data_IF_620250085609
#
_entry.id   IF_620250085609
#
_cell.length_a   1.000
_cell.length_b   1.000
_cell.length_c   1.000
_cell.angle_alpha   90.00
_cell.angle_beta   90.00
_cell.angle_gamma   90.00
#
_symmetry.space_group_name_H-M   'P 1'
#
loop_
_entity.id
_entity.type
_entity.pdbx_description
1 polymer ?
#
# COMPACT_ATOMS: atom_id res chain seq x y z
N UNK A 1 13.89 -9.91 45.51
CA UNK A 1 13.48 -10.57 44.05
C UNK A 1 12.03 -10.57 44.30
N UNK A 2 11.62 -9.56 43.03
CA UNK A 2 10.01 -9.58 42.68
C UNK A 2 10.35 -9.19 41.08
N UNK A 3 10.26 -9.74 40.43
CA UNK A 3 9.97 -9.86 39.08
C UNK A 3 8.99 -8.82 37.96
N UNK A 4 9.58 -7.61 37.99
CA UNK A 4 8.85 -6.25 37.27
C UNK A 4 9.67 -7.41 35.69
N UNK A 5 8.14 -7.70 35.48
CA UNK A 5 7.46 -8.10 34.15
C UNK A 5 6.93 -7.22 33.59
N UNK A 6 8.11 -6.40 32.78
CA UNK A 6 8.09 -5.55 31.57
C UNK A 6 6.97 -5.86 30.76
N UNK A 7 5.51 -4.98 30.59
CA UNK A 7 4.47 -5.18 29.70
C UNK A 7 4.99 -4.83 28.54
N UNK A 8 5.38 -5.09 27.08
CA UNK A 8 5.95 -4.69 26.06
C UNK A 8 5.49 -4.00 25.56
N UNK A 9 5.45 -2.37 25.61
CA UNK A 9 4.73 -1.16 25.42
C UNK A 9 4.40 -1.43 23.62
N UNK A 10 3.28 -1.20 23.78
CA UNK A 10 2.27 -0.83 22.99
C UNK A 10 2.94 -0.39 21.52
N UNK A 11 4.03 -0.95 20.46
CA UNK A 11 4.58 -0.53 19.43
C UNK A 11 3.47 0.13 18.61
N UNK A 12 2.06 -0.25 18.32
CA UNK A 12 1.42 -0.31 17.57
C UNK A 12 0.52 0.69 17.22
N UNK A 13 0.14 1.81 18.21
CA UNK A 13 -1.34 2.86 18.12
C UNK A 13 -0.91 3.86 17.03
N UNK A 14 0.17 4.57 16.87
CA UNK A 14 0.69 5.58 15.61
C UNK A 14 0.82 4.77 14.55
N UNK A 15 1.25 3.78 13.92
CA UNK A 15 1.11 3.48 12.79
C UNK A 15 -0.32 3.22 12.28
N UNK A 16 -1.06 2.65 13.32
CA UNK A 16 -2.47 1.99 13.18
C UNK A 16 -3.23 3.00 12.44
N UNK A 17 -3.11 4.29 12.53
CA UNK A 17 -3.92 5.20 12.19
C UNK A 17 -4.02 5.45 10.88
N UNK A 18 -3.07 5.29 10.44
CA UNK A 18 -2.37 5.90 8.54
C UNK A 18 -3.53 4.97 7.44
N UNK A 19 -3.58 3.83 7.82
CA UNK A 19 -4.47 3.27 6.90
C UNK A 19 -6.30 3.28 7.16
N UNK A 20 -6.54 3.86 7.84
CA UNK A 20 -7.94 4.83 7.83
C UNK A 20 -8.45 5.20 6.63
N UNK A 21 -7.75 5.75 5.61
CA UNK A 21 -8.13 6.10 4.25
C UNK A 21 -8.55 5.10 3.40
N UNK A 22 -8.48 3.64 3.96
CA UNK A 22 -9.07 2.17 3.28
C UNK A 22 -10.18 2.06 3.68
N UNK A 23 -10.56 3.01 4.49
CA UNK A 23 -12.25 2.71 4.97
C UNK A 23 -13.54 3.91 4.52
N UNK A 24 -12.95 4.65 3.90
CA UNK A 24 -13.70 5.47 2.63
C UNK A 24 -14.83 4.59 1.45
N UNK A 25 -15.81 4.92 1.40
CA UNK A 25 -16.58 4.17 0.51
C UNK A 25 -16.30 5.22 -0.43
N UNK A 26 -16.21 4.43 -2.03
CA UNK A 26 -16.26 4.99 -3.60
C UNK A 26 -17.83 5.98 -3.93
N UNK A 27 -18.39 6.17 -3.00
CA UNK A 27 -19.57 7.19 -3.06
C UNK A 27 -19.59 8.07 -3.97
N UNK A 28 -19.15 7.91 -5.22
CA UNK A 28 -19.53 9.25 -6.48
C UNK A 28 -21.05 8.73 -6.43
N UNK A 29 -21.85 10.24 -6.41
CA UNK A 29 -23.23 9.64 -6.49
C UNK A 29 -23.40 9.50 -8.24
N UNK A 30 -24.62 8.43 -8.55
CA UNK A 30 -24.58 7.67 -9.83
C UNK A 30 -24.86 8.37 -10.67
N UNK A 31 -24.69 10.05 -11.19
CA UNK A 31 -25.56 10.61 -11.96
C UNK A 31 -24.55 11.72 -12.18
N UNK A 32 -23.18 10.91 -12.72
CA UNK A 32 -22.43 12.05 -13.74
C UNK A 32 -21.57 11.15 -14.36
N UNK A 33 -22.00 10.53 -15.10
CA UNK A 33 -21.83 9.27 -15.70
C UNK A 33 -20.91 9.84 -17.28
N UNK A 34 -19.88 10.57 -17.39
CA UNK A 34 -19.38 10.81 -18.42
C UNK A 34 -18.08 9.58 -19.01
N UNK A 35 -17.84 9.42 -20.34
CA UNK A 35 -17.20 8.27 -21.11
C UNK A 35 -16.00 8.03 -20.71
N UNK A 36 -15.67 8.41 -19.58
CA UNK A 36 -13.95 8.57 -19.08
C UNK A 36 -13.29 8.20 -18.06
N UNK A 37 -13.88 8.12 -17.35
CA UNK A 37 -13.60 8.03 -15.79
C UNK A 37 -13.18 6.56 -15.39
N UNK A 38 -12.73 5.69 -16.22
CA UNK A 38 -11.87 4.17 -16.22
C UNK A 38 -10.79 4.76 -16.26
N UNK A 39 -10.29 5.73 -16.19
CA UNK A 39 -8.63 6.60 -16.25
C UNK A 39 -7.98 6.86 -15.03
N UNK A 40 -8.98 7.87 -13.97
CA UNK A 40 -9.03 8.25 -12.70
C UNK A 40 -9.20 7.64 -12.17
N UNK A 41 -7.69 7.19 -11.31
CA UNK A 41 -8.05 6.50 -10.03
C UNK A 41 -8.89 7.26 -8.59
N UNK A 42 -9.48 5.96 -7.96
CA UNK A 42 -10.14 6.71 -6.85
C UNK A 42 -9.11 7.43 -5.66
N UNK A 43 -10.31 8.20 -5.07
CA UNK A 43 -9.27 9.08 -3.94
C UNK A 43 -8.68 7.87 -2.85
N UNK A 44 -9.15 6.72 -3.04
CA UNK A 44 -8.48 5.57 -2.14
C UNK A 44 -7.41 4.99 -2.39
N UNK A 45 -7.48 4.61 -4.19
CA UNK A 45 -6.10 4.29 -4.62
C UNK A 45 -5.24 5.24 -4.58
N UNK A 46 -5.35 6.43 -4.99
CA UNK A 46 -4.42 7.63 -4.82
C UNK A 46 -3.79 7.84 -3.22
N UNK A 47 -4.72 7.50 -2.25
CA UNK A 47 -4.19 7.30 -1.04
C UNK A 47 -3.47 6.68 -0.55
N UNK A 48 -3.83 5.54 -1.10
CA UNK A 48 -2.68 4.08 -0.73
C UNK A 48 -1.22 4.52 -1.97
N UNK A 49 -1.34 5.03 -2.87
CA UNK A 49 -0.27 5.61 -3.77
C UNK A 49 0.84 6.54 -2.80
N UNK A 50 0.07 7.25 -2.34
CA UNK A 50 0.75 8.06 -1.25
C UNK A 50 1.28 7.66 0.18
N UNK A 51 0.74 6.59 0.78
CA UNK A 51 1.30 5.85 1.58
C UNK A 51 2.32 4.93 1.29
N UNK A 52 2.10 4.83 0.12
CA UNK A 52 3.35 3.66 -0.35
C UNK A 52 4.84 4.59 -0.64
N UNK A 53 4.15 5.75 -1.37
CA UNK A 53 5.70 6.71 -1.68
C UNK A 53 6.25 7.59 -0.08
N UNK A 54 5.13 7.34 1.14
CA UNK A 54 5.78 8.22 2.19
C UNK A 54 6.46 6.71 2.76
N UNK A 55 6.53 5.66 3.08
CA UNK A 55 6.73 4.42 3.50
C UNK A 55 8.23 3.63 2.72
N UNK A 56 8.00 3.84 1.70
CA UNK A 56 9.28 4.11 0.77
C UNK A 56 10.22 3.86 0.94
N UNK A 57 11.49 3.56 1.48
CA UNK A 57 13.24 4.27 1.47
C UNK A 57 13.59 5.09 0.66
N UNK A 58 12.82 5.13 -0.85
CA UNK A 58 13.26 5.90 -1.86
C UNK A 58 13.15 7.50 -1.26
N UNK A 59 12.33 8.01 -0.34
CA UNK A 59 11.93 9.55 0.08
C UNK A 59 12.99 9.44 0.85
N UNK A 60 14.06 8.92 1.55
CA UNK A 60 14.79 8.81 2.77
C UNK A 60 16.48 8.42 2.24
N UNK A 61 17.14 9.31 1.50
CA UNK A 61 18.19 9.08 1.18
C UNK A 61 19.07 8.27 2.06
N UNK A 62 19.17 6.79 1.64
CA UNK A 62 19.93 5.87 2.79
C UNK A 62 20.06 4.58 1.76
N UNK A 63 21.33 4.15 1.80
CA UNK A 63 22.21 3.40 0.87
C UNK A 63 21.77 1.84 1.14
N UNK A 64 20.41 1.50 1.60
CA UNK A 64 20.14 0.45 2.07
C UNK A 64 19.10 -0.60 0.68
N UNK A 65 19.30 -1.59 1.12
CA UNK A 65 18.88 -2.30 -0.55
C UNK A 65 17.62 -2.98 -0.35
N UNK A 66 16.76 -2.64 0.90
CA UNK A 66 15.28 -3.48 1.07
C UNK A 66 14.61 -2.06 0.42
N UNK A 67 14.34 -1.29 -1.10
CA UNK A 67 13.70 -1.36 -1.69
C UNK A 67 12.40 -1.84 -1.48
N UNK A 68 11.68 -2.33 -0.97
CA UNK A 68 10.64 -3.42 -0.72
C UNK A 68 9.95 -3.20 0.42
N UNK A 69 8.99 -3.39 0.45
CA UNK A 69 7.65 -2.86 1.76
C UNK A 69 6.86 -5.00 1.81
N UNK A 70 7.21 -4.89 2.88
CA UNK A 70 5.85 -6.49 3.16
C UNK A 70 4.64 -6.33 3.03
N UNK A 71 3.68 -7.00 2.39
CA UNK A 71 2.14 -6.45 2.48
C UNK A 71 2.31 -7.39 4.43
N UNK A 72 2.52 -8.18 4.93
CA UNK A 72 2.30 -9.11 5.92
C UNK A 72 2.95 -7.98 7.04
N UNK A 73 3.51 -7.37 6.69
CA UNK A 73 4.49 -6.20 7.71
C UNK A 73 2.89 -5.03 8.07
N UNK A 74 2.60 -4.67 6.66
CA UNK A 74 1.88 -3.60 6.77
C UNK A 74 0.15 -3.92 7.66
N UNK A 75 0.20 -5.03 7.40
CA UNK A 75 -1.07 -5.47 7.72
C UNK A 75 -1.47 -6.47 8.99
N UNK A 76 -0.49 -6.41 9.74
CA UNK A 76 -0.32 -7.06 10.67
C UNK A 76 -1.25 -6.14 11.77
N UNK A 77 -2.12 -7.54 12.61
CA UNK A 77 -3.17 -6.75 13.60
C UNK A 77 -4.25 -6.12 12.78
N UNK A 78 -4.25 -6.24 11.49
CA UNK A 78 -5.52 -5.52 11.07
C UNK A 78 -6.76 -6.07 10.98
N UNK A 79 -7.78 -5.64 10.45
CA UNK A 79 -9.51 -6.41 10.35
C UNK A 79 -9.12 -6.86 8.71
N UNK A 80 -9.77 -7.73 8.42
CA UNK A 80 -10.10 -8.66 7.58
C UNK A 80 -10.91 -7.70 6.59
N UNK A 81 -11.20 -7.16 6.81
CA UNK A 81 -12.18 -5.78 5.62
C UNK A 81 -11.06 -5.13 5.10
N UNK A 82 -9.98 -4.68 6.12
CA UNK A 82 -8.97 -3.52 5.76
C UNK A 82 -8.01 -4.31 4.97
N UNK A 83 -7.46 -5.62 5.20
CA UNK A 83 -6.85 -6.17 4.54
C UNK A 83 -7.41 -6.59 2.65
N UNK A 84 -8.31 -7.38 2.53
CA UNK A 84 -9.19 -6.96 1.59
C UNK A 84 -9.54 -6.28 0.90
N UNK A 85 -9.54 -4.91 1.30
CA UNK A 85 -9.31 -3.56 0.49
C UNK A 85 -8.16 -2.83 -0.05
N UNK A 86 -6.79 -3.23 1.02
CA UNK A 86 -5.61 -3.04 0.75
C UNK A 86 -5.32 -3.70 -0.36
N UNK A 87 -5.52 -4.95 -0.38
CA UNK A 87 -5.33 -6.12 -1.70
C UNK A 87 -6.02 -5.79 -2.74
N UNK A 88 -6.90 -5.12 -3.08
CA UNK A 88 -7.59 -4.41 -3.99
C UNK A 88 -6.72 -2.95 -4.56
N UNK A 89 -6.51 -2.59 -4.02
CA UNK A 89 -5.83 -1.53 -4.06
C UNK A 89 -4.33 -1.59 -4.47
N UNK A 90 -3.79 -2.67 -4.30
CA UNK A 90 -2.29 -3.08 -4.45
C UNK A 90 -2.46 -3.36 -6.19
N UNK A 91 -3.54 -4.20 -5.99
CA UNK A 91 -4.21 -4.85 -7.20
C UNK A 91 -4.25 -3.54 -8.43
N UNK A 92 -5.21 -2.43 -8.11
CA UNK A 92 -5.16 -1.17 -8.44
C UNK A 92 -3.84 -0.55 -9.41
N UNK A 93 -3.13 -0.58 -8.24
CA UNK A 93 -1.92 0.09 -8.84
C UNK A 93 -0.65 -0.60 -9.67
N UNK A 94 -1.30 -2.03 -9.22
CA UNK A 94 -0.63 -2.96 -9.96
C UNK A 94 -0.63 -3.19 -11.49
N UNK A 95 -2.12 -3.03 -11.54
CA UNK A 95 -2.60 -2.83 -13.14
C UNK A 95 -2.42 -1.51 -14.02
N UNK A 96 -1.73 -0.64 -13.34
CA UNK A 96 -1.49 0.59 -13.96
C UNK A 96 -0.33 1.12 -13.86
N UNK A 97 0.93 -0.08 -13.77
CA UNK A 97 1.85 -0.39 -13.74
C UNK A 97 3.20 0.81 -12.52
N UNK A 98 2.03 1.00 -11.83
CA UNK A 98 3.03 2.23 -10.50
C UNK A 98 3.92 1.27 -9.34
N UNK A 99 3.40 0.06 -8.74
CA UNK A 99 3.98 -0.44 -8.40
C UNK A 99 4.46 -2.10 -8.77
N UNK A 100 5.11 -2.52 -8.56
CA UNK A 100 5.62 -4.53 -8.82
C UNK A 100 5.68 -5.00 -7.87
N UNK A 101 5.15 -6.36 -7.75
CA UNK A 101 4.27 -7.10 -6.63
C UNK A 101 5.02 -8.15 -6.84
N UNK A 102 5.92 -8.97 -5.75
CA UNK A 102 6.67 -9.95 -6.02
C UNK A 102 5.78 -11.47 -4.63
N UNK A 103 5.46 -12.17 -5.36
CA UNK A 103 4.70 -13.33 -4.29
C UNK A 103 5.63 -15.08 -4.43
N UNK A 104 6.46 -15.71 -4.05
CA UNK A 104 7.46 -16.17 -4.42
C UNK A 104 7.05 -17.79 -4.29
N UNK A 105 6.41 -18.00 -3.32
CA UNK A 105 4.91 -19.34 -3.01
C UNK A 105 3.70 -18.99 -2.64
N UNK A 106 2.64 -19.78 -3.23
CA UNK A 106 1.14 -19.58 -3.09
C UNK A 106 1.15 -19.23 -1.77
N UNK A 107 0.18 -18.22 -1.15
CA UNK A 107 -0.07 -17.27 -0.18
C UNK A 107 0.72 -17.23 0.68
N UNK A 108 1.95 -17.16 0.40
CA UNK A 108 3.39 -16.58 0.57
C UNK A 108 3.31 -15.13 0.75
N UNK A 109 4.45 -14.61 1.73
CA UNK A 109 4.30 -13.10 1.96
C UNK A 109 4.46 -12.35 0.48
N UNK A 110 3.61 -11.00 0.30
CA UNK A 110 3.80 -10.61 -0.87
C UNK A 110 4.84 -8.91 -0.85
N UNK A 111 5.72 -8.62 -1.27
CA UNK A 111 6.82 -7.98 -1.38
C UNK A 111 6.12 -6.91 -2.39
N UNK A 112 6.20 -5.39 -2.00
CA UNK A 112 5.81 -4.56 -2.70
C UNK A 112 7.16 -3.52 -3.13
N UNK A 113 7.10 -3.07 -4.06
CA UNK A 113 8.07 -1.95 -4.94
C UNK A 113 8.08 -0.71 -5.31
N UNK A 114 7.77 0.18 -5.55
CA UNK A 114 7.52 1.67 -6.22
C UNK A 114 7.96 1.25 -7.53
N UNK A 115 7.41 1.28 -8.15
CA UNK A 115 7.57 1.62 -9.77
C UNK A 115 8.81 2.93 -10.08
N UNK A 116 9.82 3.36 -10.29
CA UNK A 116 10.22 3.88 -11.10
C UNK A 116 9.33 3.88 -12.92
N UNK A 117 9.08 5.16 -13.07
CA UNK A 117 8.51 5.15 -14.52
C UNK A 117 9.84 4.46 -15.73
N UNK A 118 9.39 3.60 -16.05
CA UNK A 118 10.23 3.56 -17.12
C UNK A 118 9.68 4.01 -17.96
N UNK A 119 9.85 4.83 -18.76
CA UNK A 119 9.87 5.71 -19.85
C UNK A 119 10.03 4.63 -21.13
N UNK A 120 9.08 4.23 -21.81
CA UNK A 120 9.11 3.26 -22.90
C UNK A 120 10.10 4.76 -23.91
N UNK A 121 11.09 4.38 -24.07
CA UNK A 121 11.74 5.00 -24.89
C UNK A 121 11.57 4.45 -26.57
N UNK A 122 10.81 4.56 -26.95
CA UNK A 122 10.39 4.34 -28.65
C UNK A 122 11.78 4.10 -29.14
N UNK A 123 12.15 3.35 -29.90
CA UNK A 123 13.75 3.22 -30.52
C UNK A 123 12.84 2.88 -31.42
N UNK A 124 13.96 4.02 -32.97
CA UNK A 124 12.98 4.28 -34.17
C UNK A 124 13.41 3.07 -35.11
#
# INVERSE_FOLDING_TARGET
NAALSGIPELRGSAELDDLSFLEQDNTTPPDSQGPHKSDLMSVRTKAMEQYLINHSPLSKSSSSPSEELSLNSILEGRSRKLCARMFYEILQLKTREVIDVKQDEPYGNIMLKLTRKRSKISRP
#
